data_IF_351403458550
#
_entry.id   IF_351403458550
#
_cell.length_a   1.000
_cell.length_b   1.000
_cell.length_c   1.000
_cell.angle_alpha   90.00
_cell.angle_beta   90.00
_cell.angle_gamma   90.00
#
_symmetry.space_group_name_H-M   'P 1'
#
loop_
_entity.id
_entity.type
_entity.pdbx_description
1 polymer ?
#
# COMPACT_ATOMS: atom_id res chain seq x y z
N UNK A 1 21.74 -20.31 20.40
CA UNK A 1 22.66 -19.73 19.31
C UNK A 1 22.80 -18.15 20.02
N UNK A 2 24.19 -17.61 19.66
CA UNK A 2 24.64 -16.54 20.26
C UNK A 2 23.35 -15.53 18.80
N UNK A 3 23.07 -14.62 19.35
CA UNK A 3 22.10 -13.47 18.71
C UNK A 3 23.76 -12.94 17.77
N UNK A 4 24.34 -12.85 17.12
CA UNK A 4 25.02 -12.10 16.71
C UNK A 4 24.63 -10.24 16.44
N UNK A 5 25.29 -9.58 17.46
CA UNK A 5 25.34 -8.34 17.80
C UNK A 5 25.77 -7.72 16.84
N UNK A 6 25.05 -7.22 15.28
CA UNK A 6 25.62 -6.30 14.05
C UNK A 6 25.87 -5.44 15.27
N UNK A 7 26.48 -4.65 15.02
CA UNK A 7 27.43 -3.28 15.68
C UNK A 7 26.10 -1.95 15.01
N UNK A 8 25.67 -1.42 16.73
CA UNK A 8 24.97 -0.41 16.23
C UNK A 8 24.57 0.20 14.83
N UNK A 9 26.03 0.80 14.48
CA UNK A 9 25.77 1.47 13.25
C UNK A 9 26.26 0.84 12.18
N UNK A 10 26.26 0.08 12.05
CA UNK A 10 26.31 -0.98 10.93
C UNK A 10 24.45 -1.07 10.05
N UNK A 11 23.72 -1.19 11.40
CA UNK A 11 22.84 -1.55 11.32
C UNK A 11 21.64 -0.63 11.03
N UNK A 12 22.03 0.79 11.58
CA UNK A 12 21.57 2.28 11.17
C UNK A 12 21.79 2.80 9.76
N UNK A 13 23.38 2.32 9.17
CA UNK A 13 23.37 2.45 8.20
C UNK A 13 22.75 1.51 7.08
N UNK A 14 22.45 0.10 7.29
CA UNK A 14 21.72 -0.44 6.14
C UNK A 14 19.98 -0.38 6.15
N UNK A 15 19.69 0.12 7.65
CA UNK A 15 18.27 0.79 7.73
C UNK A 15 18.29 1.81 6.63
N UNK A 16 19.06 2.96 6.72
CA UNK A 16 19.09 4.10 6.30
C UNK A 16 19.04 4.02 4.90
N UNK A 17 19.82 2.69 3.96
CA UNK A 17 20.39 2.19 2.69
C UNK A 17 19.21 1.81 1.82
N UNK A 18 18.43 0.70 3.20
CA UNK A 18 17.62 0.44 2.38
C UNK A 18 16.35 1.43 2.24
N UNK A 19 16.15 2.04 3.15
CA UNK A 19 15.05 2.61 2.95
C UNK A 19 14.63 4.10 1.89
N UNK A 20 16.01 4.28 1.20
CA UNK A 20 16.30 4.78 0.37
C UNK A 20 16.10 4.59 -0.77
N UNK A 21 17.14 3.40 -0.69
CA UNK A 21 17.06 2.31 -2.29
C UNK A 21 15.54 2.12 -2.19
N UNK A 22 14.76 2.11 -1.24
CA UNK A 22 13.53 1.24 -1.98
C UNK A 22 12.45 2.21 -2.24
N UNK A 23 12.37 3.31 -1.41
CA UNK A 23 11.97 4.52 -2.00
C UNK A 23 12.35 5.03 -3.33
N UNK A 24 13.72 5.19 -3.70
CA UNK A 24 13.95 5.61 -5.25
C UNK A 24 13.74 4.41 -6.28
N UNK A 25 13.49 3.27 -5.86
CA UNK A 25 13.12 2.11 -6.57
C UNK A 25 11.65 1.97 -7.00
N UNK A 26 11.04 2.47 -6.20
CA UNK A 26 9.34 2.70 -5.63
C UNK A 26 9.19 3.86 -7.21
N UNK A 27 9.91 4.88 -6.77
CA UNK A 27 9.33 6.26 -7.66
C UNK A 27 9.83 6.10 -9.02
N UNK A 28 11.22 5.57 -9.29
CA UNK A 28 11.71 4.95 -10.41
C UNK A 28 10.38 3.95 -11.06
N UNK A 29 9.97 3.21 -10.53
CA UNK A 29 9.32 1.94 -11.40
C UNK A 29 7.84 2.64 -11.52
N UNK A 30 7.53 3.46 -10.67
CA UNK A 30 6.28 4.98 -11.07
C UNK A 30 6.16 5.12 -12.13
N UNK A 31 7.17 6.13 -12.43
CA UNK A 31 7.19 7.13 -13.63
C UNK A 31 7.74 6.29 -14.84
N UNK A 32 8.31 4.62 -14.62
CA UNK A 32 8.15 3.93 -15.83
C UNK A 32 6.67 3.72 -16.06
N UNK A 33 6.20 2.95 -15.19
CA UNK A 33 5.22 2.15 -15.35
C UNK A 33 3.57 3.65 -16.13
N UNK A 34 3.67 4.66 -15.32
CA UNK A 34 3.28 6.17 -15.86
C UNK A 34 3.63 6.51 -17.46
N UNK A 35 4.72 6.30 -18.03
CA UNK A 35 5.77 6.80 -19.16
C UNK A 35 4.99 5.46 -20.26
N UNK A 36 4.83 4.85 -19.99
CA UNK A 36 3.93 3.22 -20.81
C UNK A 36 2.90 3.20 -20.76
N UNK A 37 2.04 3.40 -20.08
CA UNK A 37 0.35 3.96 -19.94
C UNK A 37 0.31 5.20 -20.74
N UNK A 38 0.66 5.71 -20.55
CA UNK A 38 0.97 7.00 -21.34
C UNK A 38 1.22 6.90 -22.70
N UNK A 39 2.22 6.22 -23.59
CA UNK A 39 2.52 5.70 -24.46
C UNK A 39 1.49 4.94 -25.19
N UNK A 40 0.81 4.63 -24.41
CA UNK A 40 -0.07 3.11 -24.77
C UNK A 40 -1.85 4.14 -24.90
N UNK A 41 -1.60 5.14 -24.61
CA UNK A 41 -3.19 6.30 -24.90
C UNK A 41 -3.70 6.02 -23.96
N UNK A 42 -3.34 5.50 -22.62
CA UNK A 42 -4.21 5.68 -21.67
C UNK A 42 -4.40 7.02 -20.82
N UNK A 43 -5.72 6.98 -20.42
CA UNK A 43 -6.07 8.48 -20.01
C UNK A 43 -5.46 8.85 -18.36
N UNK A 44 -4.97 10.28 -18.31
CA UNK A 44 -4.26 10.67 -16.82
C UNK A 44 -5.22 10.17 -15.78
N UNK A 45 -6.49 10.08 -15.43
CA UNK A 45 -7.29 9.68 -14.61
C UNK A 45 -7.22 8.29 -14.07
N UNK A 46 -7.21 7.76 -15.23
CA UNK A 46 -7.18 6.05 -14.99
C UNK A 46 -5.54 6.05 -14.77
N UNK A 47 -4.59 6.37 -14.93
CA UNK A 47 -2.71 6.09 -14.44
C UNK A 47 -3.07 6.54 -13.18
N UNK A 48 -3.79 8.01 -12.77
CA UNK A 48 -3.47 8.24 -11.66
C UNK A 48 -4.35 7.13 -10.65
N UNK A 49 -5.54 6.71 -10.82
CA UNK A 49 -5.90 6.04 -10.02
C UNK A 49 -5.72 4.26 -10.30
N UNK A 50 -4.49 4.11 -10.96
CA UNK A 50 -4.90 2.72 -10.72
C UNK A 50 -2.86 3.10 -10.76
N UNK A 51 -2.03 3.06 -11.53
CA UNK A 51 -0.37 3.37 -11.80
C UNK A 51 0.12 3.75 -10.36
N UNK A 52 -0.07 5.32 -10.17
CA UNK A 52 0.03 5.59 -9.25
C UNK A 52 -0.32 5.44 -8.03
N UNK A 53 -1.25 5.04 -7.60
CA UNK A 53 -2.00 4.47 -6.36
C UNK A 53 -1.71 3.08 -6.01
N UNK A 54 -1.20 2.29 -7.03
CA UNK A 54 -0.44 0.86 -6.92
C UNK A 54 1.23 1.17 -6.09
N UNK A 55 1.56 2.31 -7.15
CA UNK A 55 3.37 2.45 -7.28
C UNK A 55 3.41 3.31 -5.90
N UNK A 56 2.67 4.48 -5.18
CA UNK A 56 3.08 4.60 -3.96
C UNK A 56 2.76 3.04 -2.75
N UNK A 57 2.00 2.67 -2.56
CA UNK A 57 1.76 1.43 -1.95
C UNK A 57 2.87 0.50 -2.36
N UNK A 58 4.25 0.72 -3.33
CA UNK A 58 5.25 -0.48 -3.46
C UNK A 58 5.84 -0.47 -2.24
N UNK A 59 6.12 0.62 -1.37
CA UNK A 59 7.21 0.83 -0.31
C UNK A 59 6.56 -0.38 0.76
N UNK A 60 5.27 -0.39 1.06
CA UNK A 60 4.49 -1.06 2.22
C UNK A 60 4.69 -2.25 1.62
N UNK A 61 3.96 -2.62 0.22
CA UNK A 61 4.03 -4.22 -0.23
C UNK A 61 5.28 -4.77 -0.21
N UNK A 62 6.47 -4.12 0.01
CA UNK A 62 7.88 -4.78 -0.03
C UNK A 62 8.46 -5.27 1.62
N UNK A 63 8.19 -4.01 2.50
CA UNK A 63 8.31 -3.99 3.81
C UNK A 63 7.29 -5.50 4.04
N UNK A 64 6.12 -5.19 4.08
CA UNK A 64 5.27 -5.91 4.44
C UNK A 64 5.96 -7.83 4.21
N UNK A 65 6.18 -7.94 2.77
CA UNK A 65 6.49 -9.23 1.94
C UNK A 65 7.77 -9.59 2.66
N UNK A 66 8.57 -8.54 2.80
CA UNK A 66 9.71 -9.08 3.68
C UNK A 66 9.96 -9.79 4.95
N UNK A 67 8.87 -8.36 5.97
CA UNK A 67 8.69 -8.62 6.93
C UNK A 67 8.21 -10.64 7.22
N UNK A 68 7.21 -10.85 6.45
CA UNK A 68 6.55 -11.93 5.82
C UNK A 68 7.37 -13.08 5.77
N UNK A 69 8.35 -13.07 5.00
CA UNK A 69 9.25 -13.83 4.57
C UNK A 69 10.49 -14.49 5.89
N UNK A 70 10.53 -13.25 6.98
CA UNK A 70 11.31 -13.59 7.89
C UNK A 70 10.60 -13.93 8.90
N UNK A 71 9.27 -14.16 8.68
CA UNK A 71 8.31 -14.84 9.59
C UNK A 71 7.92 -13.65 10.49
N UNK A 72 8.48 -12.02 10.49
CA UNK A 72 8.03 -11.55 11.80
C UNK A 72 6.56 -10.71 10.93
N UNK A 73 5.68 -11.73 11.38
CA UNK A 73 4.00 -11.64 10.75
C UNK A 73 3.22 -10.44 11.45
N UNK A 74 3.56 -10.14 12.77
CA UNK A 74 3.15 -8.99 13.08
C UNK A 74 3.25 -7.23 13.11
N UNK A 75 4.72 -7.61 12.51
CA UNK A 75 5.27 -6.41 11.77
C UNK A 75 4.87 -6.06 10.27
N UNK A 76 4.05 -7.88 10.00
CA UNK A 76 3.91 -7.44 7.87
C UNK A 76 2.41 -7.25 8.40
N UNK A 77 1.63 -7.43 9.39
CA UNK A 77 0.22 -7.13 9.48
C UNK A 77 0.18 -5.77 10.34
N UNK A 78 0.63 -5.24 11.03
CA UNK A 78 1.36 -3.92 11.92
C UNK A 78 1.60 -2.58 10.43
N UNK A 79 2.31 -3.30 9.43
CA UNK A 79 2.93 -2.23 8.36
C UNK A 79 1.11 -1.89 7.89
N UNK A 80 0.47 -2.80 7.47
CA UNK A 80 -0.64 -3.04 6.57
C UNK A 80 -1.82 -1.48 6.56
N UNK A 81 -2.19 -1.93 8.46
CA UNK A 81 -2.79 -1.33 8.90
C UNK A 81 -2.59 0.12 9.63
N UNK A 82 -1.69 0.06 9.80
CA UNK A 82 -0.30 1.52 10.48
C UNK A 82 -0.22 2.59 8.81
N UNK A 83 -0.07 2.13 8.11
CA UNK A 83 -0.20 2.39 6.57
C UNK A 83 -1.32 3.27 6.48
N UNK A 84 -2.50 2.56 6.43
CA UNK A 84 -3.41 2.91 6.31
C UNK A 84 -4.61 3.92 7.46
N UNK A 85 -3.98 3.83 8.95
CA UNK A 85 -4.02 4.79 9.41
C UNK A 85 -3.33 6.24 9.26
N UNK A 86 -2.04 6.01 9.15
CA UNK A 86 -1.12 7.06 8.64
C UNK A 86 -2.04 7.70 7.27
N UNK A 87 -2.29 6.98 6.37
CA UNK A 87 -3.25 7.69 5.18
C UNK A 87 -4.16 8.36 5.25
N UNK A 88 -5.14 7.50 5.96
CA UNK A 88 -6.61 8.82 6.30
C UNK A 88 -6.28 9.80 7.79
N UNK A 89 -5.59 9.50 8.85
CA UNK A 89 -5.51 9.84 10.19
C UNK A 89 -4.37 11.51 9.54
N UNK A 90 -3.25 11.48 8.73
CA UNK A 90 -2.38 11.96 9.19
C UNK A 90 -2.12 12.77 7.39
N UNK A 91 -2.25 12.34 6.26
CA UNK A 91 -2.00 12.18 5.04
C UNK A 91 -3.07 13.28 4.65
N UNK A 92 -4.53 12.83 4.95
CA UNK A 92 -5.60 13.39 4.52
C UNK A 92 -6.43 14.30 5.25
N UNK A 93 -6.03 14.47 6.83
CA UNK A 93 -6.13 15.30 7.91
C UNK A 93 -5.04 16.57 7.54
N UNK A 94 -4.02 16.57 7.08
CA UNK A 94 -3.43 17.71 6.97
C UNK A 94 -3.24 18.19 5.93
N UNK A 95 -4.05 16.79 4.61
CA UNK A 95 -4.74 17.92 3.62
C UNK A 95 -5.74 18.60 3.88
N UNK A 96 -6.96 18.58 4.48
CA UNK A 96 -8.37 18.95 4.99
C UNK A 96 -7.28 20.17 5.71
N UNK A 97 -6.72 20.48 6.50
CA UNK A 97 -6.37 21.05 7.48
C UNK A 97 -5.71 22.79 6.41
N UNK A 98 -4.81 22.23 5.12
CA UNK A 98 -4.20 23.06 4.22
C UNK A 98 -5.85 23.59 2.86
N UNK A 99 -6.17 22.42 2.80
CA UNK A 99 -7.77 23.38 1.71
C UNK A 99 -8.71 22.30 1.93
N UNK A 100 -9.99 22.80 1.88
CA UNK A 100 -11.21 21.87 1.37
C UNK A 100 -10.65 20.43 0.49
N UNK A 101 -10.97 19.45 0.85
CA UNK A 101 -11.57 18.42 -0.18
C UNK A 101 -12.85 17.97 -0.63
N UNK A 102 -13.01 18.23 -1.87
CA UNK A 102 -13.93 17.82 -2.62
C UNK A 102 -14.45 16.29 -2.86
N UNK A 103 -15.37 15.80 -2.12
CA UNK A 103 -15.11 14.65 -2.61
C UNK A 103 -16.35 14.37 -3.47
N UNK A 104 -16.16 13.33 -4.48
CA UNK A 104 -17.39 13.73 -5.77
C UNK A 104 -17.99 12.24 -5.59
N UNK A 105 -19.55 12.87 -6.15
CA UNK A 105 -20.42 11.74 -5.88
C UNK A 105 -20.47 10.07 -6.32
N UNK A 106 -19.61 9.92 -7.53
CA UNK A 106 -19.15 8.89 -7.50
C UNK A 106 -18.41 7.71 -6.15
N UNK A 107 -17.39 8.59 -5.99
CA UNK A 107 -16.84 8.15 -4.36
C UNK A 107 -17.14 7.90 -2.82
N UNK A 108 -18.64 8.64 -2.78
CA UNK A 108 -19.53 8.26 -1.62
C UNK A 108 -20.38 7.16 -2.37
N UNK A 109 -21.37 7.38 -3.28
CA UNK A 109 -21.85 6.30 -3.62
C UNK A 109 -21.33 4.82 -3.67
N UNK A 110 -19.96 4.79 -4.71
CA UNK A 110 -19.68 3.67 -4.66
C UNK A 110 -18.05 3.32 -4.30
N UNK A 111 -17.47 3.92 -4.16
CA UNK A 111 -16.08 3.62 -3.43
C UNK A 111 -15.51 3.37 -2.32
N UNK A 112 -16.32 4.45 -1.69
CA UNK A 112 -16.35 4.31 -0.36
C UNK A 112 -17.25 3.36 0.36
N UNK A 113 -18.61 2.43 -0.22
CA UNK A 113 -19.02 1.51 0.44
C UNK A 113 -18.19 0.19 0.53
N UNK A 114 -17.73 -0.29 -1.04
CA UNK A 114 -16.71 -0.88 -1.35
C UNK A 114 -15.93 -0.70 -0.31
N UNK A 115 -14.37 0.28 -0.44
CA UNK A 115 -13.64 0.78 0.61
C UNK A 115 -14.21 0.02 2.34
N UNK A 116 -15.31 0.35 2.55
CA UNK A 116 -15.63 0.10 4.13
C UNK A 116 -15.99 -0.99 4.26
N UNK A 117 -16.57 -1.70 3.44
CA UNK A 117 -16.41 -3.36 3.12
C UNK A 117 -15.81 -4.40 2.92
N UNK A 118 -14.50 -3.78 2.51
CA UNK A 118 -13.14 -4.46 1.90
C UNK A 118 -12.07 -4.79 3.63
N UNK A 119 -12.29 -3.06 3.85
CA UNK A 119 -11.55 -2.99 5.65
C UNK A 119 -12.43 -3.69 6.59
N UNK A 120 -13.44 -3.90 6.53
CA UNK A 120 -14.28 -4.93 7.37
C UNK A 120 -14.09 -6.04 7.33
N UNK A 121 -14.41 -6.49 6.14
CA UNK A 121 -13.89 -8.13 5.14
C UNK A 121 -11.99 -8.33 6.08
N UNK A 122 -11.27 -7.33 5.87
CA UNK A 122 -9.24 -7.53 6.55
C UNK A 122 -9.75 -7.41 7.76
N UNK A 123 -10.55 -7.29 8.25
CA UNK A 123 -10.64 -7.01 10.14
C UNK A 123 -11.04 -8.45 10.75
N UNK A 124 -11.94 -8.77 10.46
CA UNK A 124 -12.71 -10.41 10.28
C UNK A 124 -11.79 -11.15 9.78
N UNK A 125 -10.49 -10.98 8.70
CA UNK A 125 -9.57 -11.94 7.91
C UNK A 125 -8.44 -12.11 9.59
N UNK A 126 -8.06 -10.70 9.77
CA UNK A 126 -6.89 -10.85 10.84
C UNK A 126 -7.70 -11.60 12.25
N UNK A 127 -8.77 -11.98 12.67
CA UNK A 127 -9.00 -12.61 13.66
C UNK A 127 -9.01 -14.61 13.38
N UNK A 128 -8.54 -14.55 12.25
CA UNK A 128 -8.89 -15.40 11.80
C UNK A 128 -6.95 -16.22 10.96
N UNK A 129 -6.82 -17.59 11.33
CA UNK A 129 -5.64 -17.68 10.88
C UNK A 129 -5.44 -16.98 9.42
N UNK A 130 -4.82 -16.86 8.24
CA UNK A 130 -4.66 -15.81 7.03
C UNK A 130 -4.27 -17.16 6.67
N UNK A 131 -4.99 -17.96 5.51
CA UNK A 131 -4.53 -19.05 4.92
C UNK A 131 -4.02 -18.63 3.37
N UNK A 132 -3.41 -19.72 2.70
CA UNK A 132 -2.72 -18.91 1.44
C UNK A 132 -4.46 -18.95 0.57
N UNK A 133 -5.54 -19.31 0.90
CA UNK A 133 -6.62 -19.34 0.17
C UNK A 133 -7.40 -18.02 0.81
N UNK A 134 -7.20 -17.61 1.36
CA UNK A 134 -7.70 -16.33 2.88
C UNK A 134 -6.97 -15.05 1.60
N UNK A 135 -5.49 -15.45 1.23
CA UNK A 135 -4.95 -14.31 0.36
C UNK A 135 -5.41 -14.17 -0.60
N UNK A 136 -5.79 -15.31 -1.25
CA UNK A 136 -6.05 -15.19 -2.79
C UNK A 136 -7.42 -14.86 -2.78
N UNK A 137 -8.31 -14.94 -2.19
CA UNK A 137 -9.90 -14.27 -2.23
C UNK A 137 -9.29 -12.42 -2.20
N UNK A 138 -8.85 -12.15 -1.26
CA UNK A 138 -8.15 -10.70 -0.73
C UNK A 138 -8.16 -9.88 -1.82
N UNK A 139 -6.64 -10.79 -2.68
CA UNK A 139 -5.86 -10.77 -3.85
C UNK A 139 -7.24 -10.17 -5.11
N UNK A 140 -7.90 -11.50 -5.00
CA UNK A 140 -9.38 -11.34 -6.37
C UNK A 140 -10.36 -10.07 -6.12
N UNK A 141 -10.35 -9.77 -4.71
CA UNK A 141 -11.21 -8.24 -4.94
C UNK A 141 -10.77 -7.37 -5.29
N UNK A 142 -8.77 -7.11 -4.92
CA UNK A 142 -8.16 -5.91 -5.21
C UNK A 142 -8.25 -5.81 -6.80
N UNK A 143 -8.49 -7.22 -7.39
CA UNK A 143 -8.36 -6.63 -8.60
C UNK A 143 -9.89 -6.49 -9.62
N UNK A 144 -10.91 -7.28 -8.56
CA UNK A 144 -12.16 -6.35 -9.11
C UNK A 144 -12.66 -5.13 -8.43
N UNK A 145 -12.01 -4.33 -7.44
CA UNK A 145 -12.08 -3.26 -7.36
C UNK A 145 -10.91 -2.55 -8.32
N UNK A 146 -9.66 -2.98 -8.49
CA UNK A 146 -9.31 -1.73 -9.84
C UNK A 146 -9.80 -2.26 -11.00
N UNK A 147 -10.96 -3.25 -11.94
CA UNK A 147 -11.65 -3.41 -12.96
C UNK A 147 -12.70 -2.10 -12.67
N UNK A 148 -12.94 -2.02 -11.36
CA UNK A 148 -14.38 -1.35 -11.35
C UNK A 148 -14.03 0.32 -11.32
N UNK A 149 -13.03 0.45 -11.29
CA UNK A 149 -12.13 2.05 -11.60
C UNK A 149 -11.73 2.45 -12.93
N UNK A 150 -11.69 1.48 -13.48
CA UNK A 150 -11.55 1.47 -15.40
C UNK A 150 -12.97 1.72 -16.32
#
# INVERSE_FOLDING_TARGET
EPVEVVEENTSFTFLLGGLVGLLFGAQITVNAAVSIAEAMGVSEIVIGLSVVAIGTSLPELAGTVSAARMGHKEIAVGNVIGSNIANIFLVMGVLAIITPIAVEQFVIERTLPLLILLTIATFVMIRIPLTRLGGTILFLFFLLFLYQLM
#
